data_IF_019129682187
#
_entry.id   IF_019129682187
#
_cell.length_a   1.000
_cell.length_b   1.000
_cell.length_c   1.000
_cell.angle_alpha   90.00
_cell.angle_beta   90.00
_cell.angle_gamma   90.00
#
_symmetry.space_group_name_H-M   'P 1'
#
loop_
_entity.id
_entity.type
_entity.pdbx_description
1 polymer ?
#
# COMPACT_ATOMS: atom_id res chain seq x y z
N UNK A 1 6.07 12.58 13.34
CA UNK A 1 5.86 11.10 12.70
C UNK A 1 5.97 11.37 11.22
N UNK A 2 5.76 12.50 10.35
CA UNK A 2 5.64 13.05 9.17
C UNK A 2 8.05 13.04 8.99
N UNK A 3 8.07 13.36 10.19
CA UNK A 3 10.07 13.66 10.26
C UNK A 3 10.16 12.52 9.46
N UNK A 4 9.76 11.35 10.42
CA UNK A 4 10.61 9.95 10.50
C UNK A 4 10.06 9.44 9.02
N UNK A 5 8.70 9.78 8.67
CA UNK A 5 8.65 9.06 7.27
C UNK A 5 8.75 9.83 5.86
N UNK A 6 9.76 11.10 6.22
CA UNK A 6 10.23 11.69 5.00
C UNK A 6 11.99 11.55 5.64
N UNK A 7 12.08 10.46 6.28
CA UNK A 7 13.84 10.57 6.46
C UNK A 7 14.54 11.62 7.22
N UNK A 8 14.14 12.30 7.09
CA UNK A 8 15.25 13.27 8.39
C UNK A 8 15.16 12.59 9.70
N UNK A 9 14.82 11.96 10.49
CA UNK A 9 14.97 11.01 11.02
C UNK A 9 15.21 9.41 10.83
N UNK A 10 16.41 9.02 10.53
CA UNK A 10 16.81 8.04 9.54
C UNK A 10 16.30 6.17 10.49
N UNK A 11 15.74 5.40 9.82
CA UNK A 11 15.88 4.55 10.11
C UNK A 11 17.14 3.71 11.20
N UNK A 12 16.64 3.14 12.81
CA UNK A 12 18.09 2.50 13.09
C UNK A 12 18.98 4.13 13.82
N UNK A 13 18.61 5.22 13.19
CA UNK A 13 18.82 6.47 14.31
C UNK A 13 18.31 6.74 15.59
N UNK A 14 18.45 7.71 16.28
CA UNK A 14 17.97 8.28 17.33
C UNK A 14 17.17 9.63 16.94
N UNK A 15 16.53 9.55 17.52
CA UNK A 15 15.39 10.96 17.59
C UNK A 15 16.51 12.34 18.69
N UNK A 16 16.51 13.31 18.32
CA UNK A 16 17.12 14.19 19.04
C UNK A 16 16.19 14.31 21.17
N UNK A 17 17.14 14.78 21.65
CA UNK A 17 16.84 14.35 23.19
C UNK A 17 15.46 14.98 23.64
N UNK A 18 14.69 15.46 24.42
CA UNK A 18 13.61 15.40 24.85
C UNK A 18 13.41 17.16 24.61
N UNK A 19 14.60 17.85 25.02
CA UNK A 19 14.88 19.28 25.28
C UNK A 19 14.90 19.67 23.96
N UNK A 20 15.70 19.01 23.28
CA UNK A 20 15.99 19.50 21.45
C UNK A 20 14.29 19.31 20.70
N UNK A 21 13.38 18.48 21.19
CA UNK A 21 12.31 18.50 20.50
C UNK A 21 11.43 19.63 21.05
N UNK A 22 11.51 20.14 22.35
CA UNK A 22 10.72 20.89 22.69
C UNK A 22 11.01 22.45 21.90
N UNK A 23 12.43 22.42 22.49
CA UNK A 23 12.90 23.65 21.01
C UNK A 23 12.30 23.63 20.05
N UNK A 24 12.62 22.93 18.87
CA UNK A 24 12.60 22.41 17.72
C UNK A 24 10.94 22.89 17.42
N UNK A 25 9.71 22.25 18.19
CA UNK A 25 8.23 22.01 17.87
C UNK A 25 7.83 23.47 19.03
N UNK A 26 8.67 24.12 20.02
CA UNK A 26 7.95 24.80 20.72
C UNK A 26 6.22 24.78 21.41
N UNK A 27 6.96 23.34 22.02
CA UNK A 27 6.06 22.48 22.97
C UNK A 27 6.18 22.11 24.27
N UNK A 28 5.68 21.79 24.98
CA UNK A 28 6.38 21.28 26.42
C UNK A 28 6.66 19.93 26.55
N UNK A 29 7.52 19.54 27.83
CA UNK A 29 8.37 18.65 27.73
C UNK A 29 6.77 17.08 28.00
N UNK A 30 6.23 17.39 28.46
CA UNK A 30 5.07 16.31 28.74
C UNK A 30 4.46 16.27 27.46
N UNK A 31 4.37 17.39 26.32
CA UNK A 31 3.27 16.72 25.05
C UNK A 31 4.44 16.20 24.13
N UNK A 32 5.91 16.52 24.14
CA UNK A 32 6.77 15.57 23.80
C UNK A 32 6.96 14.39 24.31
N UNK A 33 6.68 14.14 25.03
CA UNK A 33 6.75 12.12 25.74
C UNK A 33 5.51 11.45 25.20
N UNK A 34 4.77 12.51 25.55
CA UNK A 34 3.22 11.87 24.52
C UNK A 34 3.58 11.94 23.36
N UNK A 35 3.71 12.72 22.81
CA UNK A 35 4.11 12.03 21.38
C UNK A 35 4.77 10.89 20.78
N UNK A 36 5.91 10.94 21.58
CA UNK A 36 6.82 9.60 21.76
C UNK A 36 6.29 8.55 22.07
N UNK A 37 5.06 8.22 23.13
CA UNK A 37 4.74 7.17 23.77
C UNK A 37 3.76 6.63 22.20
N UNK A 38 3.14 7.78 21.91
CA UNK A 38 2.17 7.02 20.54
C UNK A 38 3.62 6.80 19.54
N UNK A 39 4.49 7.20 19.45
CA UNK A 39 4.99 6.59 18.31
C UNK A 39 5.40 5.91 18.65
N UNK A 40 5.77 5.26 19.77
CA UNK A 40 6.15 3.82 20.33
C UNK A 40 5.65 3.12 20.42
N UNK A 41 4.12 3.30 20.91
CA UNK A 41 3.06 2.45 20.82
C UNK A 41 2.52 2.01 18.75
N UNK A 42 2.97 3.06 18.03
CA UNK A 42 2.49 2.77 16.69
C UNK A 42 4.03 1.62 16.04
N UNK A 43 5.03 1.60 16.89
CA UNK A 43 5.81 1.03 16.57
C UNK A 43 7.13 1.59 15.82
N UNK A 44 6.79 2.56 15.82
CA UNK A 44 7.80 3.51 14.64
C UNK A 44 9.36 4.21 15.29
N UNK A 45 8.86 3.61 17.12
CA UNK A 45 10.40 4.27 17.65
C UNK A 45 10.21 3.24 18.78
N UNK A 46 11.34 3.04 19.19
CA UNK A 46 11.77 2.21 20.82
C UNK A 46 12.39 3.35 21.68
N UNK A 47 11.87 3.33 22.52
CA UNK A 47 12.51 4.17 24.32
C UNK A 47 13.65 3.22 24.79
N UNK A 48 14.52 3.31 24.46
CA UNK A 48 15.76 2.98 25.46
C UNK A 48 16.33 3.80 25.93
N UNK A 49 16.27 2.94 27.89
CA UNK A 49 16.61 3.84 28.58
C UNK A 49 17.92 3.95 29.02
N UNK A 50 18.56 5.05 29.34
CA UNK A 50 19.84 5.92 29.12
C UNK A 50 20.16 5.96 27.80
N UNK A 51 19.65 5.08 26.62
CA UNK A 51 20.38 5.56 25.18
C UNK A 51 19.88 6.53 24.09
N UNK A 52 18.22 6.92 25.06
CA UNK A 52 17.88 7.79 23.68
C UNK A 52 16.07 6.94 23.18
N UNK A 53 15.71 7.83 22.40
CA UNK A 53 14.59 6.96 21.38
C UNK A 53 15.15 6.73 19.96
N UNK A 54 15.51 5.25 19.44
CA UNK A 54 15.79 4.80 18.18
C UNK A 54 14.31 4.46 17.34
N UNK A 55 14.70 5.31 16.32
CA UNK A 55 13.59 5.35 14.84
C UNK A 55 14.06 3.37 14.51
N UNK A 56 12.68 2.62 14.66
CA UNK A 56 12.72 1.53 13.65
C UNK A 56 12.23 1.89 12.65
N UNK A 57 12.45 0.22 12.13
CA UNK A 57 11.75 0.19 10.83
C UNK A 57 10.24 0.20 10.21
N UNK A 58 9.49 1.20 10.36
CA UNK A 58 8.39 1.50 9.86
C UNK A 58 7.98 1.32 8.77
N UNK A 59 8.29 0.52 7.58
CA UNK A 59 7.88 0.22 6.44
C UNK A 59 6.66 -1.13 6.64
N UNK A 60 5.55 -0.78 5.91
CA UNK A 60 4.74 -1.65 5.69
C UNK A 60 5.64 -2.89 5.07
N UNK A 61 5.57 -4.55 5.65
CA UNK A 61 6.29 -5.56 5.07
C UNK A 61 4.78 -6.39 4.58
N UNK A 62 4.87 -6.38 3.73
CA UNK A 62 3.92 -7.63 2.93
C UNK A 62 4.50 -8.96 2.08
N UNK A 63 4.18 -10.38 3.16
CA UNK A 63 4.75 -11.26 2.87
C UNK A 63 4.19 -11.99 1.71
N UNK A 64 4.45 -11.76 0.41
CA UNK A 64 4.35 -13.02 -0.30
C UNK A 64 3.85 -14.35 -0.59
N UNK A 65 4.47 -15.33 0.72
CA UNK A 65 4.14 -16.46 0.59
C UNK A 65 2.37 -16.84 0.86
N UNK A 66 1.78 -15.93 1.52
CA UNK A 66 0.31 -16.06 1.44
C UNK A 66 -0.67 -14.65 0.46
N UNK A 67 -1.66 -15.07 -0.24
CA UNK A 67 -1.87 -14.13 -0.93
C UNK A 67 -2.70 -12.80 0.01
N UNK A 68 -2.33 -11.71 0.10
CA UNK A 68 -2.24 -10.44 0.86
C UNK A 68 -2.38 -9.03 -0.13
N UNK A 69 -2.83 -8.62 0.56
CA UNK A 69 -3.14 -6.85 -0.51
C UNK A 69 -1.92 -5.74 0.73
N UNK A 70 -1.83 -4.82 -0.30
CA UNK A 70 -1.37 -3.77 0.72
C UNK A 70 -1.53 -3.27 1.74
N UNK A 71 -3.40 -3.09 1.30
CA UNK A 71 -3.89 -2.86 2.58
C UNK A 71 -4.00 -3.67 3.93
N UNK A 72 -3.83 -4.80 3.88
CA UNK A 72 -3.72 -5.79 4.84
C UNK A 72 -2.11 -5.67 5.53
N UNK A 73 -1.11 -5.37 4.57
CA UNK A 73 -0.18 -5.46 5.22
C UNK A 73 -0.05 -3.65 5.95
N UNK A 74 -0.20 -2.76 5.31
CA UNK A 74 -0.81 -1.75 6.16
C UNK A 74 -1.18 -1.49 7.80
N UNK A 75 -2.24 -2.57 7.53
CA UNK A 75 -3.17 -2.79 8.44
C UNK A 75 -2.38 -3.35 9.34
N UNK A 76 -1.62 -4.56 9.38
CA UNK A 76 -0.99 -5.54 9.95
C UNK A 76 0.01 -4.50 10.70
N UNK A 77 0.76 -3.88 9.94
CA UNK A 77 1.61 -2.44 10.57
C UNK A 77 0.84 -2.18 11.73
N UNK A 78 -0.46 -1.44 11.90
CA UNK A 78 -0.86 -0.96 12.71
C UNK A 78 -1.24 0.81 12.07
N UNK A 79 -1.42 0.53 11.07
CA UNK A 79 -1.61 2.27 10.31
C UNK A 79 -3.11 2.09 10.22
N UNK A 80 -4.00 3.19 10.43
CA UNK A 80 -5.20 3.77 9.68
C UNK A 80 -5.12 3.77 8.39
N UNK A 81 -5.78 2.92 7.28
CA UNK A 81 -5.57 2.81 5.97
C UNK A 81 -7.00 3.09 5.71
N UNK A 82 -7.25 4.45 4.41
CA UNK A 82 -8.36 4.63 3.85
C UNK A 82 -8.18 4.59 2.78
N UNK A 83 -8.92 4.91 1.84
CA UNK A 83 -8.84 5.22 0.26
C UNK A 83 -9.20 6.88 0.22
N UNK A 84 -8.12 7.60 -0.67
CA UNK A 84 -8.63 8.94 -1.12
C UNK A 84 -9.66 8.71 -2.01
N UNK A 85 -8.83 9.27 -3.43
CA UNK A 85 -9.47 9.48 -4.09
C UNK A 85 -9.89 7.96 -4.66
N UNK A 86 -11.51 7.73 -5.27
CA UNK A 86 -11.35 6.14 -5.70
C UNK A 86 -12.36 7.22 -7.44
N UNK A 87 -12.10 5.82 -8.71
CA UNK A 87 -12.53 6.45 -9.65
C UNK A 87 -13.16 5.10 -10.02
N UNK A 88 -14.21 4.50 -10.45
CA UNK A 88 -14.60 3.28 -11.31
C UNK A 88 -15.39 3.69 -12.13
N UNK A 89 -15.14 3.20 -13.64
CA UNK A 89 -15.38 2.78 -14.55
C UNK A 89 -15.52 1.74 -15.60
N UNK A 90 -16.77 1.81 -16.09
CA UNK A 90 -16.32 0.43 -17.22
C UNK A 90 -16.01 0.91 -18.55
N UNK A 91 -14.96 0.69 -18.78
CA UNK A 91 -14.43 0.07 -19.88
C UNK A 91 -14.09 -0.99 -21.00
N UNK A 92 -13.81 -0.80 -22.41
CA UNK A 92 -13.76 -2.81 -23.30
C UNK A 92 -12.16 -2.56 -22.73
N UNK A 93 -12.04 -4.31 -23.02
CA UNK A 93 -10.43 -4.75 -22.41
C UNK A 93 -9.96 -4.54 -23.95
N UNK A 94 -8.80 -3.90 -24.03
CA UNK A 94 -7.73 -3.93 -24.56
C UNK A 94 -7.17 -5.41 -24.83
N UNK A 95 -6.44 -5.60 -26.19
CA UNK A 95 -5.50 -6.80 -26.22
C UNK A 95 -4.91 -7.66 -24.64
N UNK A 96 -3.88 -6.70 -24.60
CA UNK A 96 -3.65 -7.03 -23.36
C UNK A 96 -4.08 -6.92 -21.89
N UNK A 97 -5.01 -6.69 -21.70
CA UNK A 97 -5.87 -7.04 -20.33
C UNK A 97 -6.69 -8.25 -20.76
N UNK A 98 -7.27 -7.95 -21.84
CA UNK A 98 -8.24 -9.43 -22.55
C UNK A 98 -7.39 -10.61 -22.42
N UNK A 99 -6.09 -10.94 -22.61
CA UNK A 99 -5.28 -11.95 -22.62
C UNK A 99 -5.19 -12.27 -21.35
N UNK A 100 -4.78 -11.26 -20.02
CA UNK A 100 -4.25 -11.18 -18.71
C UNK A 100 -5.24 -11.96 -18.11
N UNK A 101 -6.78 -11.65 -18.32
CA UNK A 101 -8.12 -11.94 -17.54
C UNK A 101 -8.27 -13.24 -18.43
N UNK A 102 -8.02 -13.87 -19.37
CA UNK A 102 -8.47 -14.79 -20.38
C UNK A 102 -10.13 -14.62 -20.74
N UNK A 103 -10.07 -13.47 -21.40
CA UNK A 103 -11.55 -13.25 -21.74
C UNK A 103 -11.67 -12.65 -23.35
N UNK A 104 -12.35 -12.58 -24.42
CA UNK A 104 -12.27 -12.00 -25.76
C UNK A 104 -11.79 -10.39 -25.45
N UNK A 105 -11.02 -9.91 -26.41
CA UNK A 105 -10.86 -8.41 -26.47
C UNK A 105 -12.12 -8.01 -27.16
N UNK A 106 -12.58 -6.41 -26.54
CA UNK A 106 -13.39 -5.81 -26.53
C UNK A 106 -14.59 -6.22 -25.52
N UNK A 107 -14.27 -7.31 -24.49
CA UNK A 107 -15.03 -7.33 -23.30
C UNK A 107 -15.23 -6.21 -22.51
N UNK A 108 -16.18 -6.26 -21.70
CA UNK A 108 -16.73 -5.01 -20.66
C UNK A 108 -15.89 -5.35 -18.95
N UNK A 109 -14.99 -4.51 -19.16
CA UNK A 109 -14.23 -4.49 -18.06
C UNK A 109 -14.67 -3.63 -17.14
N UNK A 110 -14.51 -3.30 -15.52
CA UNK A 110 -14.49 -2.90 -14.63
C UNK A 110 -13.49 -2.28 -14.57
N UNK A 111 -12.66 -0.92 -14.32
CA UNK A 111 -11.61 -0.26 -13.96
C UNK A 111 -11.78 0.30 -12.33
N UNK A 112 -11.21 -0.03 -11.62
CA UNK A 112 -11.27 1.09 -10.28
C UNK A 112 -9.71 1.25 -10.17
N UNK A 113 -9.68 2.74 -9.86
CA UNK A 113 -8.69 3.51 -9.57
C UNK A 113 -9.20 4.06 -8.67
N UNK A 114 -7.48 3.84 -7.20
CA UNK A 114 -7.50 4.23 -6.53
C UNK A 114 -6.35 4.47 -5.53
N UNK A 115 -6.36 5.46 -4.57
CA UNK A 115 -5.09 6.39 -3.90
C UNK A 115 -5.28 5.50 -2.48
N UNK A 116 -4.29 4.69 -2.01
CA UNK A 116 -5.09 3.88 -0.85
C UNK A 116 -3.61 5.08 0.23
N UNK A 117 -4.36 5.47 1.20
CA UNK A 117 -3.85 6.18 2.53
C UNK A 117 -3.19 5.28 3.48
N UNK A 118 -2.20 5.92 4.36
CA UNK A 118 -1.85 5.25 5.79
C UNK A 118 -1.87 6.42 6.89
N UNK A 119 -2.34 6.34 7.42
CA UNK A 119 -2.36 7.49 8.57
C UNK A 119 -2.89 8.88 7.47
N UNK A 120 -3.35 9.10 6.83
CA UNK A 120 -4.35 9.66 6.07
C UNK A 120 -2.64 10.56 4.95
N UNK A 121 -1.81 9.54 4.61
CA UNK A 121 -0.88 10.06 3.83
C UNK A 121 -0.51 8.85 3.12
N UNK A 122 -0.39 9.67 1.30
CA UNK A 122 -0.27 8.20 0.46
C UNK A 122 0.50 7.74 0.57
N UNK A 123 0.60 6.48 0.22
CA UNK A 123 0.88 5.31 0.16
C UNK A 123 1.12 4.60 -1.50
N UNK A 124 0.34 4.72 -1.82
CA UNK A 124 0.29 3.06 -2.88
C UNK A 124 -0.52 4.11 -3.99
N UNK A 125 -0.38 4.01 -5.49
CA UNK A 125 -1.98 4.09 -6.29
C UNK A 125 -2.24 3.17 -7.35
N UNK A 126 -2.93 2.32 -7.24
CA UNK A 126 -3.80 1.60 -7.71
C UNK A 126 -4.90 1.36 -8.91
N UNK A 127 -4.53 0.03 -9.88
CA UNK A 127 -5.27 0.24 -10.57
C UNK A 127 -6.05 -1.14 -11.01
N UNK A 128 -7.00 -1.34 -11.14
CA UNK A 128 -7.73 -2.78 -11.15
C UNK A 128 -9.17 -3.15 -12.29
N UNK A 129 -8.64 -4.50 -12.55
CA UNK A 129 -9.48 -4.68 -13.57
C UNK A 129 -9.86 -6.12 -13.54
N UNK A 130 -11.33 -6.25 -13.52
CA UNK A 130 -12.10 -6.82 -13.55
C UNK A 130 -12.92 -7.41 -14.25
N UNK A 131 -13.50 -8.34 -14.64
CA UNK A 131 -14.51 -8.87 -15.81
C UNK A 131 -15.74 -7.97 -15.52
N UNK A 132 -16.55 -7.20 -15.91
CA UNK A 132 -17.98 -6.71 -15.78
C UNK A 132 -18.96 -7.41 -14.98
N UNK A 133 -19.15 -8.50 -15.75
CA UNK A 133 -20.31 -9.73 -15.62
C UNK A 133 -19.94 -9.58 -14.30
N UNK A 134 -18.95 -10.21 -13.91
CA UNK A 134 -18.46 -10.68 -12.22
C UNK A 134 -18.48 -9.87 -11.31
N UNK A 135 -18.74 -8.11 -11.71
CA UNK A 135 -18.73 -7.20 -10.74
C UNK A 135 -19.93 -6.23 -11.13
N UNK A 136 -21.04 -6.60 -11.76
CA UNK A 136 -22.38 -6.15 -11.87
C UNK A 136 -22.70 -4.71 -11.17
N UNK A 137 -22.83 -3.52 -11.65
CA UNK A 137 -23.21 -2.53 -11.15
C UNK A 137 -21.97 -1.73 -9.55
N UNK A 138 -20.70 -2.46 -9.99
CA UNK A 138 -19.57 -1.83 -9.38
C UNK A 138 -18.91 -0.48 -9.01
N UNK A 139 -19.92 0.39 -10.36
CA UNK A 139 -19.38 1.87 -10.24
C UNK A 139 -20.59 2.24 -9.06
N UNK A 140 -21.41 2.20 -8.94
CA UNK A 140 -22.37 2.55 -7.76
C UNK A 140 -21.91 2.33 -6.38
N UNK A 141 -20.68 1.57 -6.31
CA UNK A 141 -19.85 1.50 -5.04
C UNK A 141 -18.50 2.33 -4.86
N UNK A 142 -18.43 3.68 -5.50
CA UNK A 142 -17.48 4.38 -5.53
C UNK A 142 -17.36 5.04 -4.29
N UNK A 143 -16.08 5.01 -3.73
CA UNK A 143 -15.67 5.34 -2.29
C UNK A 143 -16.50 4.96 -0.93
N UNK A 144 -17.05 3.43 -1.29
CA UNK A 144 -17.60 2.89 -0.51
C UNK A 144 -16.88 1.65 0.48
N UNK A 145 -15.63 1.19 -0.32
CA UNK A 145 -14.81 0.11 0.40
C UNK A 145 -13.18 0.62 0.41
N UNK A 146 -12.41 0.03 1.18
CA UNK A 146 -10.78 -0.01 1.19
C UNK A 146 -10.28 -0.64 1.01
N UNK A 147 -10.83 -1.91 1.18
CA UNK A 147 -9.74 -3.50 1.36
C UNK A 147 -10.90 -4.03 -0.38
N UNK A 148 -10.22 -4.05 -1.29
CA UNK A 148 -10.84 -4.05 -2.96
C UNK A 148 -11.42 -5.91 -2.41
N UNK A 149 -10.25 -7.16 -2.31
CA UNK A 149 -10.83 -8.35 -1.76
C UNK A 149 -11.71 -8.79 -0.98
N UNK A 150 -11.34 -8.07 -0.19
CA UNK A 150 -12.59 -8.29 1.36
C UNK A 150 -14.26 -7.76 0.50
N UNK A 151 -14.10 -6.77 -0.21
CA UNK A 151 -15.13 -6.33 -0.52
C UNK A 151 -15.91 -7.26 -2.24
N UNK A 152 -14.93 -7.95 -2.72
CA UNK A 152 -15.07 -8.60 -3.93
C UNK A 152 -15.65 -9.77 -3.22
N UNK A 153 -15.46 -10.10 -2.16
CA UNK A 153 -16.06 -11.95 -1.39
C UNK A 153 -17.11 -11.36 -1.04
N UNK A 154 -17.43 -10.35 0.07
CA UNK A 154 -18.67 -10.01 0.93
C UNK A 154 -19.55 -9.76 -0.21
N UNK A 155 -19.42 -9.18 -1.12
CA UNK A 155 -20.42 -8.37 -1.90
C UNK A 155 -20.94 -9.26 -3.62
N UNK A 156 -19.76 -10.45 -3.99
CA UNK A 156 -20.09 -10.41 -5.35
C UNK A 156 -19.56 -12.10 -5.03
N UNK A 157 -18.88 -12.20 -4.35
CA UNK A 157 -18.69 -13.82 -3.65
C UNK A 157 -17.28 -14.20 -4.57
N UNK A 158 -16.58 -13.32 -5.05
CA UNK A 158 -15.55 -13.53 -5.49
C UNK A 158 -14.65 -13.75 -4.56
N UNK A 159 -13.93 -15.03 -4.38
CA UNK A 159 -13.20 -15.62 -4.03
C UNK A 159 -11.49 -14.99 -4.77
N UNK A 160 -10.34 -15.11 -4.05
CA UNK A 160 -8.98 -15.28 -4.44
C UNK A 160 -8.12 -15.98 -3.49
N UNK A 161 -7.82 -17.21 -4.32
CA UNK A 161 -6.98 -18.06 -3.87
C UNK A 161 -5.82 -18.28 -4.25
N UNK A 162 -4.97 -17.81 -5.12
CA UNK A 162 -4.23 -17.58 -6.05
C UNK A 162 -3.64 -16.02 -6.18
N UNK A 163 -2.35 -15.79 -6.35
CA UNK A 163 -1.69 -14.94 -7.18
C UNK A 163 -0.56 -14.98 -7.79
N UNK A 164 -0.14 -14.39 -8.95
CA UNK A 164 1.22 -14.21 -9.60
C UNK A 164 1.36 -13.11 -9.99
N UNK A 165 2.28 -12.66 -9.08
CA UNK A 165 3.03 -11.24 -9.22
C UNK A 165 4.88 -11.01 -9.88
N UNK A 166 4.66 -9.86 -10.61
CA UNK A 166 5.54 -9.36 -11.37
C UNK A 166 6.07 -8.47 -10.40
N UNK A 167 7.03 -8.09 -9.88
CA UNK A 167 7.80 -6.77 -9.30
C UNK A 167 9.20 -6.43 -10.03
N UNK A 168 8.85 -5.19 -10.00
CA UNK A 168 9.82 -4.09 -10.63
C UNK A 168 9.96 -2.47 -9.66
N UNK A 169 10.82 -2.04 -10.39
CA UNK A 169 10.91 -0.71 -9.77
C UNK A 169 11.29 0.16 -10.92
N UNK A 170 10.33 1.83 -10.78
CA UNK A 170 10.94 2.77 -11.41
C UNK A 170 10.58 4.10 -10.46
N UNK A 171 11.44 5.01 -11.34
CA UNK A 171 11.26 6.30 -10.93
C UNK A 171 9.74 6.85 -11.19
N UNK A 172 8.97 7.59 -9.68
CA UNK A 172 8.35 8.47 -10.10
C UNK A 172 7.85 9.73 -11.66
N UNK A 173 6.57 9.41 -11.85
CA UNK A 173 6.65 10.18 -13.09
C UNK A 173 6.11 11.80 -12.44
N UNK A 174 5.89 12.97 -12.72
CA UNK A 174 5.56 14.19 -12.47
C UNK A 174 3.83 14.22 -12.24
N UNK A 175 3.36 13.07 -12.93
CA UNK A 175 1.75 12.95 -12.25
C UNK A 175 1.91 12.18 -11.68
N UNK A 176 2.78 10.91 -11.03
CA UNK A 176 2.77 10.11 -9.94
C UNK A 176 3.19 10.94 -8.48
N UNK A 177 3.82 11.21 -8.75
CA UNK A 177 4.63 12.32 -7.70
C UNK A 177 3.66 13.10 -7.25
N UNK A 178 2.82 14.10 -7.51
CA UNK A 178 1.70 15.01 -7.34
C UNK A 178 0.76 14.06 -6.89
N UNK A 179 -0.04 12.92 -7.89
CA UNK A 179 -0.67 12.24 -7.02
C UNK A 179 -0.37 11.31 -5.39
N UNK A 180 0.69 10.87 -5.34
CA UNK A 180 1.25 10.11 -4.57
C UNK A 180 2.22 11.25 -3.24
N UNK A 181 1.96 12.70 -3.35
CA UNK A 181 2.86 13.41 -2.95
C UNK A 181 4.13 13.34 -2.18
N UNK A 182 4.86 13.21 -3.14
CA UNK A 182 5.94 12.59 -3.14
C UNK A 182 7.21 13.42 -4.19
N UNK A 183 8.71 13.35 -4.22
CA UNK A 183 9.41 14.11 -5.37
C UNK A 183 8.88 13.50 -6.69
N UNK A 184 9.06 14.24 -7.82
CA UNK A 184 9.53 13.58 -8.90
C UNK A 184 11.24 13.26 -8.92
N UNK A 185 10.65 11.84 -9.98
CA UNK A 185 12.00 10.39 -9.99
C UNK A 185 11.90 9.95 -8.11
N UNK A 186 11.70 9.85 -7.60
CA UNK A 186 11.36 8.70 -6.48
C UNK A 186 10.93 8.01 -7.00
N UNK A 187 11.95 7.07 -5.99
CA UNK A 187 11.89 4.95 -6.93
C UNK A 187 10.17 4.90 -6.27
N UNK A 188 9.50 4.08 -6.90
CA UNK A 188 8.42 3.21 -6.90
C UNK A 188 8.11 2.18 -7.12
N UNK A 189 7.87 1.11 -6.23
CA UNK A 189 7.69 -0.48 -5.96
C UNK A 189 6.67 -0.52 -7.06
N UNK A 190 6.57 -1.57 -7.78
CA UNK A 190 5.84 -1.78 -8.93
C UNK A 190 5.27 -3.10 -9.12
N UNK A 191 3.89 -3.21 -8.82
CA UNK A 191 3.64 -4.19 -8.29
C UNK A 191 2.66 -4.89 -10.11
N UNK A 192 2.58 -5.77 -10.80
CA UNK A 192 1.52 -6.00 -11.75
C UNK A 192 1.12 -7.61 -11.21
N UNK A 193 -0.13 -7.71 -10.61
CA UNK A 193 -0.86 -8.72 -10.10
C UNK A 193 -1.76 -9.89 -11.01
N UNK A 194 -1.30 -10.79 -11.06
CA UNK A 194 -2.65 -11.40 -11.57
C UNK A 194 -3.43 -12.14 -10.38
N UNK A 195 -4.94 -11.99 -10.14
CA UNK A 195 -5.34 -12.93 -9.17
C UNK A 195 -6.10 -13.86 -9.67
N UNK A 196 -6.21 -14.51 -8.79
CA UNK A 196 -6.51 -16.81 -9.18
C UNK A 196 -7.72 -16.69 -8.16
N UNK A 197 -9.02 -17.19 -8.94
CA UNK A 197 -9.68 -18.13 -8.12
C UNK A 197 -9.80 -19.39 -8.81
N UNK A 198 -9.66 -20.69 -8.28
CA UNK A 198 -10.00 -21.78 -8.53
C UNK A 198 -9.02 -22.14 -10.54
N UNK A 199 -7.93 -21.61 -10.56
CA UNK A 199 -7.14 -21.44 -11.37
C UNK A 199 -7.23 -20.61 -12.85
N UNK A 200 -8.26 -19.75 -12.20
CA UNK A 200 -9.16 -18.98 -13.32
C UNK A 200 -8.73 -17.64 -12.90
N UNK A 201 -8.29 -16.59 -14.02
CA UNK A 201 -7.71 -15.13 -13.66
C UNK A 201 -9.34 -14.40 -12.95
N UNK A 202 -9.10 -13.82 -12.08
CA UNK A 202 -10.35 -12.95 -11.37
C UNK A 202 -9.89 -11.46 -11.65
N UNK A 203 -8.69 -10.83 -11.19
CA UNK A 203 -8.07 -9.69 -11.97
C UNK A 203 -7.13 -9.08 -11.60
N UNK A 204 -6.97 -7.68 -12.56
CA UNK A 204 -4.99 -7.21 -12.83
C UNK A 204 -5.17 -6.22 -12.03
N UNK A 205 -4.07 -6.50 -11.51
CA UNK A 205 -3.43 -5.40 -10.27
C UNK A 205 -2.38 -4.33 -10.56
N UNK A 206 -2.52 -3.38 -11.41
CA UNK A 206 -1.44 -2.71 -11.56
C UNK A 206 -1.29 -1.39 -10.25
N UNK A 207 -0.21 -1.74 -9.41
CA UNK A 207 0.49 -1.00 -7.98
C UNK A 207 1.46 -0.39 -7.63
N UNK A 208 1.35 0.64 -7.49
CA UNK A 208 2.85 1.62 -7.81
C UNK A 208 2.63 2.22 -6.17
N UNK A 209 3.62 1.55 -5.31
CA UNK A 209 3.97 2.12 -4.14
C UNK A 209 5.02 2.67 -3.76
N UNK A 210 5.28 4.12 -2.95
CA UNK A 210 6.37 5.09 -2.79
C UNK A 210 7.29 3.71 -1.90
N UNK A 211 8.56 3.59 -2.45
CA UNK A 211 9.59 2.75 -2.16
C UNK A 211 10.08 3.15 -0.54
N UNK A 212 9.64 4.14 -0.04
CA UNK A 212 10.34 4.62 1.07
C UNK A 212 9.43 3.81 2.33
N UNK A 213 7.92 3.93 2.17
CA UNK A 213 7.04 3.35 3.12
C UNK A 213 6.94 2.14 3.03
N UNK A 214 7.45 0.99 1.85
CA UNK A 214 6.73 -0.20 2.34
C UNK A 214 8.08 -0.85 1.25
N UNK A 215 7.95 -2.56 2.09
CA UNK A 215 8.78 -3.44 1.98
C UNK A 215 7.76 -4.58 1.39
N UNK A 216 8.74 -5.64 0.42
CA UNK A 216 7.95 -6.71 -0.05
C UNK A 216 9.33 -7.83 0.86
N UNK A 217 9.12 -9.07 1.68
CA UNK A 217 9.76 -10.01 1.92
C UNK A 217 9.04 -11.27 1.48
N UNK A 218 10.40 -11.87 1.07
CA UNK A 218 10.09 -13.31 0.58
C UNK A 218 10.75 -14.22 1.02
N UNK A 219 10.56 -15.43 1.34
CA UNK A 219 11.23 -16.19 2.48
C UNK A 219 11.18 -17.56 1.39
N UNK A 220 12.03 -17.92 1.31
CA UNK A 220 12.27 -19.35 0.48
C UNK A 220 12.79 -20.04 1.57
N UNK A 221 12.64 -21.37 1.53
CA UNK A 221 13.25 -22.89 1.99
C UNK A 221 13.54 -23.90 1.08
N UNK A 222 15.13 -24.42 1.26
CA UNK A 222 15.56 -25.23 0.52
C UNK A 222 16.43 -24.57 -0.96
N UNK A 223 17.02 -25.68 -1.57
CA UNK A 223 17.89 -25.26 -2.57
C UNK A 223 17.09 -25.96 -3.82
N UNK A 224 16.83 -25.76 -4.81
CA UNK A 224 17.36 -26.05 -5.78
C UNK A 224 18.50 -26.63 -6.40
N UNK A 225 18.54 -28.44 -6.25
CA UNK A 225 19.74 -28.27 -7.31
C UNK A 225 20.19 -28.47 -8.88
#
# INVERSE_FOLDING_TARGET
>A
KNEIQKGTYPVGGFLPKEYELEEIYQVSRTTIRNAVKILAKEGMVEVRQGRGTRVLDHKAIQNYNKVTSVTEALRKKGYEETTGDMLIDVIEADKQTANELEIPEGTRVARIQRLQLADGEPVTLMENYIEYKRVPKIEEFQNEFVALYQFLEEKYGLQIDGTRDRISAKAATFMEAQVLKTEPKDALLVVHRITYYQDKPVSIDHVRIIGRKYEIEISGKGRSK
#
